data_IF_605631599894
#
_entry.id   IF_605631599894
#
_cell.length_a   1.000
_cell.length_b   1.000
_cell.length_c   1.000
_cell.angle_alpha   90.00
_cell.angle_beta   90.00
_cell.angle_gamma   90.00
#
_symmetry.space_group_name_H-M   'P 1'
#
loop_
_entity.id
_entity.type
_entity.pdbx_description
1 polymer ?
#
# COMPACT_ATOMS: atom_id res chain seq x y z
N UNK A 1 -61.69 29.32 68.76
CA UNK A 1 -60.34 28.11 68.52
C UNK A 1 -59.09 27.87 67.41
N UNK A 2 -59.92 28.50 65.95
CA UNK A 2 -58.76 28.56 64.84
C UNK A 2 -58.00 29.57 65.25
N UNK A 3 -58.00 30.81 66.02
CA UNK A 3 -57.01 31.82 65.80
C UNK A 3 -55.67 31.27 67.04
N UNK A 4 -56.18 30.40 68.21
CA UNK A 4 -55.57 29.87 69.12
C UNK A 4 -54.52 28.56 68.34
N UNK A 5 -55.08 27.56 67.72
CA UNK A 5 -53.83 26.94 66.88
C UNK A 5 -53.06 27.65 66.21
N UNK A 6 -53.68 29.15 65.79
CA UNK A 6 -52.34 29.06 65.05
C UNK A 6 -51.26 30.16 65.47
N UNK A 7 -51.51 30.62 66.80
CA UNK A 7 -50.37 31.29 67.68
C UNK A 7 -49.15 30.37 67.99
N UNK A 8 -49.25 29.08 67.64
CA UNK A 8 -47.96 28.24 67.96
C UNK A 8 -47.33 27.49 66.39
N UNK A 9 -48.22 28.04 65.15
CA UNK A 9 -47.84 27.49 64.28
C UNK A 9 -47.18 28.59 63.22
N UNK A 10 -45.66 28.54 63.59
CA UNK A 10 -44.70 29.60 62.13
C UNK A 10 -45.05 30.91 63.06
N UNK A 11 -44.74 31.45 64.06
CA UNK A 11 -44.54 32.87 64.47
C UNK A 11 -43.40 33.99 63.54
N UNK A 12 -43.93 34.04 62.43
CA UNK A 12 -43.48 35.05 61.46
C UNK A 12 -42.57 36.14 61.76
N UNK A 13 -42.62 36.19 63.51
CA UNK A 13 -41.36 37.45 63.80
C UNK A 13 -40.45 36.45 64.47
N UNK A 14 -40.44 35.27 64.13
CA UNK A 14 -38.64 34.29 64.49
C UNK A 14 -37.86 34.25 63.91
N UNK A 15 -38.51 34.41 62.01
CA UNK A 15 -37.77 33.81 61.31
C UNK A 15 -37.42 32.87 60.80
N UNK A 16 -38.47 31.53 61.72
CA UNK A 16 -37.96 30.36 61.42
C UNK A 16 -36.69 29.40 62.58
N UNK A 17 -36.68 30.54 64.06
CA UNK A 17 -35.87 30.35 65.01
C UNK A 17 -37.02 29.77 66.28
N UNK A 18 -38.46 29.20 65.76
CA UNK A 18 -39.16 28.50 66.55
C UNK A 18 -38.50 27.09 66.14
N UNK A 19 -38.58 26.73 64.83
CA UNK A 19 -38.19 25.17 64.12
C UNK A 19 -37.16 24.37 65.01
N UNK A 20 -37.49 23.93 65.77
CA UNK A 20 -36.71 22.61 66.60
C UNK A 20 -35.49 22.37 65.87
N UNK A 21 -36.11 21.65 64.60
CA UNK A 21 -35.06 20.77 63.80
C UNK A 21 -35.07 21.64 62.20
N UNK A 22 -34.64 22.65 61.89
CA UNK A 22 -34.39 23.43 60.70
C UNK A 22 -34.46 22.70 59.74
N UNK A 23 -33.51 21.42 60.03
CA UNK A 23 -33.13 20.22 59.08
C UNK A 23 -34.21 19.29 58.59
N UNK A 24 -35.15 18.98 59.28
CA UNK A 24 -36.10 18.36 58.95
C UNK A 24 -37.12 19.28 58.73
N UNK A 25 -37.57 20.10 58.91
CA UNK A 25 -38.39 20.97 58.36
C UNK A 25 -38.06 21.40 57.25
N UNK A 26 -36.45 22.13 56.61
CA UNK A 26 -36.44 21.82 55.07
C UNK A 26 -36.68 20.71 54.25
N UNK A 27 -36.15 19.49 54.94
CA UNK A 27 -36.45 18.55 54.26
C UNK A 27 -37.97 18.14 53.78
N UNK A 28 -39.04 18.16 55.06
CA UNK A 28 -39.92 18.05 54.87
C UNK A 28 -41.09 19.08 53.78
N UNK A 29 -40.52 20.81 53.65
CA UNK A 29 -41.31 21.27 52.71
C UNK A 29 -40.18 21.58 51.37
N UNK A 30 -39.01 20.48 50.86
CA UNK A 30 -38.22 20.46 49.64
C UNK A 30 -37.36 21.82 49.82
N UNK A 31 -37.43 22.03 50.84
CA UNK A 31 -35.84 23.38 51.03
C UNK A 31 -34.06 22.36 50.57
N UNK A 32 -33.76 23.39 51.23
CA UNK A 32 -32.02 23.09 50.82
C UNK A 32 -31.42 24.04 52.02
N UNK A 33 -30.46 23.40 53.09
CA UNK A 33 -30.00 24.31 53.72
C UNK A 33 -28.34 24.71 53.32
N UNK A 34 -28.35 25.99 52.97
CA UNK A 34 -27.33 26.45 52.51
C UNK A 34 -26.95 27.98 53.12
N UNK A 35 -25.50 28.20 52.85
CA UNK A 35 -24.89 29.11 53.87
C UNK A 35 -23.71 30.22 52.56
N UNK A 36 -23.10 31.18 52.54
CA UNK A 36 -22.17 31.48 51.90
C UNK A 36 -20.68 31.58 52.27
N UNK A 37 -19.88 31.04 51.38
CA UNK A 37 -18.71 30.75 51.73
C UNK A 37 -17.76 31.48 51.07
N UNK A 38 -16.22 31.90 51.56
CA UNK A 38 -15.47 32.80 50.99
C UNK A 38 -14.23 31.71 50.80
N UNK A 39 -13.53 31.54 49.63
CA UNK A 39 -12.30 31.06 49.89
C UNK A 39 -11.22 31.76 49.19
N UNK A 40 -10.92 32.90 49.14
CA UNK A 40 -10.23 33.48 48.11
C UNK A 40 -8.98 33.71 47.68
N UNK A 41 -7.70 32.79 48.45
CA UNK A 41 -6.92 32.04 47.64
C UNK A 41 -7.13 30.88 47.16
N UNK A 42 -5.74 30.60 46.20
CA UNK A 42 -5.51 29.67 45.56
C UNK A 42 -5.08 28.77 46.79
N UNK A 43 -5.64 27.43 47.15
CA UNK A 43 -5.15 26.72 47.81
C UNK A 43 -6.02 25.82 48.75
N UNK A 44 -5.93 25.20 50.00
CA UNK A 44 -7.10 23.82 50.60
C UNK A 44 -7.64 25.32 51.26
N UNK A 45 -8.80 24.02 51.79
CA UNK A 45 -9.37 24.62 52.38
C UNK A 45 -10.08 24.09 53.13
N UNK A 46 -10.08 24.03 54.62
CA UNK A 46 -11.31 23.68 55.65
C UNK A 46 -12.37 23.41 55.73
N UNK A 47 -13.66 23.11 54.38
CA UNK A 47 -15.20 23.43 54.42
C UNK A 47 -15.74 22.94 55.34
N UNK A 48 -15.76 21.68 55.88
CA UNK A 48 -16.50 21.22 56.58
C UNK A 48 -16.06 20.81 57.67
N UNK A 49 -17.07 20.43 59.02
CA UNK A 49 -16.39 18.96 59.89
C UNK A 49 -17.63 18.04 59.86
N UNK A 50 -17.41 16.81 59.78
CA UNK A 50 -18.88 15.76 59.30
C UNK A 50 -18.85 14.85 60.41
N UNK A 51 -19.56 14.26 61.12
CA UNK A 51 -19.10 13.28 61.80
C UNK A 51 -20.78 12.05 61.05
N UNK A 52 -19.58 11.09 60.60
CA UNK A 52 -20.40 9.96 60.07
C UNK A 52 -20.08 8.64 60.69
N UNK A 53 -20.91 8.10 61.13
CA UNK A 53 -20.91 6.68 62.27
C UNK A 53 -20.68 5.94 60.64
N UNK A 54 -19.53 4.42 61.41
CA UNK A 54 -19.16 3.22 60.41
C UNK A 54 -20.79 2.64 60.32
N UNK A 55 -21.59 3.17 59.50
CA UNK A 55 -23.33 2.85 59.85
C UNK A 55 -24.24 3.32 58.66
N UNK A 56 -23.61 2.96 57.10
CA UNK A 56 -24.26 3.63 56.32
C UNK A 56 -24.71 5.20 56.13
N UNK A 57 -23.57 5.71 56.49
CA UNK A 57 -23.96 7.42 56.78
C UNK A 57 -23.58 7.76 55.29
N UNK A 58 -24.18 8.85 54.60
CA UNK A 58 -23.86 9.57 53.45
C UNK A 58 -24.13 11.08 53.67
N UNK A 59 -23.22 11.54 52.99
CA UNK A 59 -23.59 13.38 52.91
C UNK A 59 -22.95 13.96 52.25
N UNK A 60 -23.38 15.78 51.52
CA UNK A 60 -23.55 15.77 50.33
C UNK A 60 -23.22 17.58 50.57
N UNK A 61 -21.72 18.12 49.75
CA UNK A 61 -21.60 19.03 49.86
C UNK A 61 -22.13 19.83 48.37
N UNK A 62 -22.35 20.72 48.19
CA UNK A 62 -22.00 21.47 46.40
C UNK A 62 -22.35 22.81 46.67
N UNK A 63 -21.14 23.45 45.68
CA UNK A 63 -20.56 24.61 45.65
C UNK A 63 -21.22 25.54 44.81
N UNK A 64 -21.90 26.58 44.63
CA UNK A 64 -22.24 26.74 43.23
C UNK A 64 -21.56 28.58 43.01
N UNK A 65 -20.57 28.58 41.97
CA UNK A 65 -19.83 29.97 42.23
C UNK A 65 -18.72 29.16 41.81
N UNK A 66 -17.61 29.80 41.62
CA UNK A 66 -16.08 28.98 41.20
C UNK A 66 -15.21 30.14 40.87
N UNK A 67 -13.72 29.81 41.30
CA UNK A 67 -12.69 30.83 41.26
C UNK A 67 -12.75 32.04 39.80
N UNK A 68 -12.84 32.99 40.09
CA UNK A 68 -13.29 34.34 39.61
C UNK A 68 -14.59 34.58 39.59
N UNK A 69 -14.96 35.95 39.06
CA UNK A 69 -15.95 36.63 38.49
C UNK A 69 -16.22 37.09 37.53
N UNK A 70 -15.53 37.47 36.21
CA UNK A 70 -15.26 37.86 34.87
C UNK A 70 -16.90 37.31 34.11
N UNK A 71 -17.27 39.04 34.02
CA UNK A 71 -17.97 39.11 32.43
C UNK A 71 -17.41 37.88 31.57
N UNK A 72 -17.99 37.23 30.40
CA UNK A 72 -18.23 36.47 29.31
C UNK A 72 -17.28 35.40 29.75
N UNK A 73 -16.96 34.77 30.78
CA UNK A 73 -16.04 33.75 31.42
C UNK A 73 -17.69 32.91 32.00
N UNK A 74 -18.12 31.97 31.17
CA UNK A 74 -19.36 31.03 31.79
C UNK A 74 -18.76 29.60 32.43
N UNK A 75 -16.77 29.38 32.13
CA UNK A 75 -16.60 28.40 33.03
C UNK A 75 -16.76 28.73 34.85
N UNK A 76 -16.69 29.66 35.17
CA UNK A 76 -16.72 30.86 36.54
C UNK A 76 -18.21 30.72 36.98
N UNK A 77 -19.20 30.28 36.48
CA UNK A 77 -20.95 30.01 37.60
C UNK A 77 -20.52 28.51 37.21
N UNK A 78 -19.66 27.92 38.17
CA UNK A 78 -19.23 26.94 38.64
C UNK A 78 -20.28 26.39 39.67
N UNK A 79 -19.35 24.61 39.04
CA UNK A 79 -20.66 23.98 40.20
C UNK A 79 -19.19 22.97 40.44
N UNK A 80 -19.54 22.84 41.77
CA UNK A 80 -18.79 21.76 42.47
C UNK A 80 -19.55 21.08 43.53
N UNK A 81 -19.60 19.62 43.35
CA UNK A 81 -20.65 18.76 43.82
C UNK A 81 -19.52 17.45 44.80
N UNK A 82 -19.33 17.69 46.67
CA UNK A 82 -19.29 16.86 47.34
C UNK A 82 -19.89 15.81 47.59
N UNK A 83 -19.86 14.18 47.73
CA UNK A 83 -20.11 13.31 47.77
C UNK A 83 -19.38 12.44 48.89
N UNK A 84 -20.20 12.13 50.10
CA UNK A 84 -19.38 11.41 51.20
C UNK A 84 -19.79 10.48 51.42
N UNK A 85 -19.26 9.14 52.05
CA UNK A 85 -20.02 7.99 52.04
C UNK A 85 -18.86 7.78 53.07
N UNK A 86 -19.82 6.35 54.56
CA UNK A 86 -19.52 5.92 55.66
C UNK A 86 -18.72 4.64 55.20
N UNK A 87 -17.64 3.82 55.50
CA UNK A 87 -17.32 2.73 55.68
C UNK A 87 -18.37 1.67 56.39
N UNK A 88 -17.73 0.63 56.13
CA UNK A 88 -18.81 -0.68 57.08
C UNK A 88 -17.79 -1.02 57.75
N UNK A 89 -17.16 -0.19 58.58
CA UNK A 89 -16.11 -0.01 59.92
C UNK A 89 -15.06 -1.64 59.27
N UNK A 90 -14.88 -2.10 58.43
CA UNK A 90 -13.72 -2.85 57.59
C UNK A 90 -13.67 -2.60 56.07
N UNK A 91 -12.70 -1.11 55.54
CA UNK A 91 -11.51 -0.81 56.56
C UNK A 91 -12.40 0.52 57.02
N UNK A 92 -12.35 0.98 58.47
CA UNK A 92 -12.98 2.48 59.00
C UNK A 92 -12.66 3.32 58.43
N UNK A 93 -13.35 4.34 58.00
CA UNK A 93 -13.10 5.43 57.42
C UNK A 93 -14.47 6.46 56.45
N UNK A 94 -14.15 7.15 55.61
CA UNK A 94 -15.31 8.01 54.50
C UNK A 94 -14.54 7.37 53.25
N UNK A 95 -15.41 7.73 52.08
CA UNK A 95 -15.53 7.65 51.24
C UNK A 95 -15.49 9.20 50.57
N UNK A 96 -14.45 10.11 50.32
CA UNK A 96 -15.03 11.56 49.51
C UNK A 96 -14.79 11.71 48.23
N UNK A 97 -15.61 11.86 47.39
CA UNK A 97 -15.88 11.98 46.09
C UNK A 97 -16.42 13.65 45.54
N UNK A 98 -15.50 14.25 44.28
CA UNK A 98 -15.71 15.67 44.09
C UNK A 98 -16.35 15.00 42.69
N UNK A 99 -17.12 15.51 42.46
CA UNK A 99 -17.80 15.51 40.78
C UNK A 99 -17.33 17.17 40.21
N UNK A 100 -16.40 16.95 39.55
CA UNK A 100 -16.29 18.34 38.54
C UNK A 100 -16.69 18.41 37.52
N UNK A 101 -17.64 19.40 37.34
CA UNK A 101 -18.15 20.23 36.43
C UNK A 101 -17.73 21.37 35.43
N UNK A 102 -16.81 22.27 36.60
CA UNK A 102 -16.23 23.21 35.36
C UNK A 102 -15.12 22.95 35.39
N UNK A 103 -14.10 24.13 34.74
CA UNK A 103 -12.66 24.50 35.54
C UNK A 103 -12.41 25.27 35.96
N UNK A 104 -13.41 26.04 37.02
CA UNK A 104 -13.48 26.96 38.33
C UNK A 104 -13.58 26.68 38.98
N UNK A 105 -14.39 24.69 39.40
CA UNK A 105 -15.03 24.29 40.18
C UNK A 105 -13.75 23.83 40.83
N UNK A 106 -14.05 23.25 42.32
CA UNK A 106 -13.03 23.01 43.19
C UNK A 106 -12.12 21.89 42.47
N UNK A 107 -10.92 21.90 42.60
CA UNK A 107 -10.35 20.77 41.54
C UNK A 107 -9.81 19.39 42.42
N UNK A 108 -10.17 19.30 43.85
CA UNK A 108 -9.17 18.42 44.60
C UNK A 108 -9.79 17.80 46.15
N UNK A 109 -10.53 17.02 46.73
CA UNK A 109 -10.92 16.62 47.50
C UNK A 109 -10.06 16.08 48.83
N UNK A 110 -10.33 16.31 49.83
CA UNK A 110 -9.10 15.30 50.60
C UNK A 110 -9.62 15.17 52.23
N UNK A 111 -9.94 14.84 53.27
CA UNK A 111 -10.05 14.18 54.59
C UNK A 111 -9.38 14.12 55.74
N UNK A 112 -9.52 14.29 56.92
CA UNK A 112 -8.58 14.23 58.00
C UNK A 112 -9.68 13.76 59.03
N UNK A 113 -9.10 12.23 59.45
CA UNK A 113 -10.14 11.79 60.89
C UNK A 113 -9.76 12.29 61.77
N UNK A 114 -10.08 13.14 62.57
CA UNK A 114 -10.32 14.24 63.43
C UNK A 114 -10.29 13.56 65.11
N UNK A 115 -11.34 12.30 65.44
CA UNK A 115 -11.61 11.46 66.06
C UNK A 115 -12.77 10.45 66.19
N UNK A 116 -12.55 9.38 66.30
CA UNK A 116 -13.98 8.28 66.27
C UNK A 116 -14.28 8.64 64.83
N UNK A 117 -15.50 8.45 64.54
CA UNK A 117 -16.12 8.89 63.55
C UNK A 117 -15.87 10.50 62.84
N UNK A 118 -15.39 11.14 63.56
CA UNK A 118 -15.29 12.91 62.98
C UNK A 118 -14.47 13.16 62.01
N UNK A 119 -14.73 13.55 60.59
CA UNK A 119 -13.89 13.98 59.52
C UNK A 119 -13.84 15.50 58.89
N UNK A 120 -12.87 16.11 59.05
CA UNK A 120 -12.00 17.44 58.66
C UNK A 120 -12.66 17.24 57.42
N UNK A 121 -13.42 18.10 56.24
CA UNK A 121 -13.11 18.09 54.24
C UNK A 121 -12.99 19.13 54.46
N UNK A 122 -11.85 19.05 53.47
CA UNK A 122 -10.82 20.08 52.56
C UNK A 122 -11.24 19.90 51.17
N UNK A 123 -11.41 21.00 50.61
CA UNK A 123 -11.02 20.88 49.09
C UNK A 123 -9.81 21.79 48.84
N UNK A 124 -9.70 21.76 47.42
CA UNK A 124 -8.60 22.29 46.82
C UNK A 124 -9.07 23.06 45.38
N UNK A 125 -8.96 24.72 45.46
CA UNK A 125 -9.60 25.55 44.77
C UNK A 125 -8.93 26.71 44.32
N UNK A 126 -9.22 27.12 42.77
CA UNK A 126 -8.24 28.79 42.31
C UNK A 126 -8.44 29.74 43.03
N UNK A 127 -7.88 30.87 43.41
CA UNK A 127 -8.50 31.85 43.48
C UNK A 127 -9.25 32.71 43.05
N UNK A 128 -9.77 33.99 44.32
CA UNK A 128 -10.93 34.53 43.91
C UNK A 128 -12.28 33.99 43.29
N UNK A 129 -12.43 32.70 44.39
CA UNK A 129 -13.74 31.96 45.24
C UNK A 129 -13.88 32.91 46.06
N UNK A 130 -15.11 33.40 45.56
CA UNK A 130 -15.47 34.70 46.51
C UNK A 130 -16.96 34.33 46.99
N UNK A 131 -17.33 34.13 47.79
CA UNK A 131 -19.36 34.00 48.34
C UNK A 131 -19.97 33.32 47.38
N UNK A 132 -19.27 32.05 47.59
CA UNK A 132 -20.06 30.88 46.57
C UNK A 132 -21.07 30.64 47.69
N UNK A 133 -22.06 29.74 47.30
CA UNK A 133 -23.36 29.28 47.58
C UNK A 133 -23.12 27.87 48.15
N UNK A 134 -23.20 27.96 49.65
CA UNK A 134 -22.69 26.49 49.84
C UNK A 134 -23.72 25.51 50.24
N UNK A 135 -24.83 24.52 49.76
CA UNK A 135 -25.68 23.37 50.08
C UNK A 135 -25.22 22.45 50.63
N UNK A 136 -25.75 21.85 51.82
CA UNK A 136 -25.54 20.13 52.38
C UNK A 136 -26.73 19.80 52.63
N UNK A 137 -26.48 18.40 52.32
CA UNK A 137 -27.31 17.67 52.93
C UNK A 137 -26.89 16.21 53.55
N UNK A 138 -27.16 15.68 54.29
CA UNK A 138 -26.53 13.95 55.11
C UNK A 138 -27.87 13.12 55.56
N UNK A 139 -27.58 12.14 55.51
CA UNK A 139 -28.60 10.89 56.10
C UNK A 139 -29.24 10.74 57.93
N UNK A 140 -30.02 10.59 58.41
CA UNK A 140 -30.32 10.96 59.58
C UNK A 140 -29.33 10.14 60.80
N UNK A 141 -28.50 9.62 60.63
CA UNK A 141 -27.25 8.95 61.48
C UNK A 141 -26.07 9.94 61.59
N UNK A 142 -25.93 10.96 60.29
CA UNK A 142 -24.92 11.78 59.82
C UNK A 142 -24.99 13.07 60.77
N UNK A 143 -23.78 13.86 60.28
CA UNK A 143 -24.13 15.41 60.63
C UNK A 143 -22.89 15.92 59.59
N UNK A 144 -23.71 17.59 59.07
CA UNK A 144 -22.37 18.41 58.37
C UNK A 144 -22.17 19.51 59.30
N UNK A 145 -21.49 20.23 59.72
CA UNK A 145 -21.09 21.24 59.84
C UNK A 145 -20.37 21.72 59.08
N UNK A 146 -20.69 23.10 58.40
CA UNK A 146 -20.10 23.99 57.11
C UNK A 146 -19.34 25.03 58.16
N UNK A 147 -18.42 25.43 57.27
CA UNK A 147 -17.91 26.30 58.04
C UNK A 147 -17.59 27.77 57.07
N UNK A 148 -18.52 29.13 57.28
CA UNK A 148 -18.24 30.22 56.83
C UNK A 148 -16.85 30.94 56.52
N UNK A 149 -16.16 30.50 57.41
CA UNK A 149 -14.61 31.17 57.13
C UNK A 149 -13.62 30.13 57.36
N UNK A 150 -13.24 29.25 56.18
CA UNK A 150 -12.85 28.11 56.15
C UNK A 150 -11.29 28.11 56.56
N UNK A 151 -10.22 27.50 57.12
CA UNK A 151 -8.94 27.26 57.29
C UNK A 151 -8.24 27.17 56.57
N UNK A 152 -7.23 27.95 55.92
CA UNK A 152 -6.72 27.90 54.83
C UNK A 152 -5.39 27.21 54.58
N UNK A 153 -4.87 26.47 53.78
CA UNK A 153 -3.77 26.10 53.46
C UNK A 153 -2.88 26.10 52.45
N UNK A 154 -1.67 26.56 51.90
CA UNK A 154 -1.05 26.33 50.46
C UNK A 154 -0.75 25.26 49.35
N UNK A 155 -0.84 24.14 51.19
CA UNK A 155 -0.55 23.18 50.43
C UNK A 155 -1.46 21.80 51.34
N UNK A 156 -1.76 20.85 50.75
CA UNK A 156 -2.33 19.90 51.08
C UNK A 156 -2.10 19.48 52.65
N UNK A 157 -2.96 19.35 53.28
CA UNK A 157 -2.55 18.71 55.12
C UNK A 157 -2.30 17.88 55.01
N UNK A 158 -0.76 17.41 55.58
CA UNK A 158 0.11 16.15 55.60
C UNK A 158 -0.62 15.31 56.30
N UNK A 159 -1.47 14.92 57.31
CA UNK A 159 -2.53 13.96 57.81
C UNK A 159 -3.52 13.58 56.81
N UNK A 160 -3.90 14.30 55.71
CA UNK A 160 -4.90 13.80 55.55
C UNK A 160 -4.82 12.89 54.15
N UNK A 161 -6.29 12.20 53.80
CA UNK A 161 -6.21 11.37 53.24
C UNK A 161 -6.83 12.00 51.97
N UNK A 162 -6.20 11.65 50.99
CA UNK A 162 -6.91 12.13 49.40
C UNK A 162 -7.96 11.81 49.23
N UNK A 163 -9.46 12.30 48.61
CA UNK A 163 -10.60 11.92 47.80
C UNK A 163 -10.59 11.35 46.64
N UNK A 164 -11.29 10.91 45.76
CA UNK A 164 -11.47 11.14 44.52
C UNK A 164 -12.10 12.27 43.80
N UNK A 165 -11.35 12.53 42.60
CA UNK A 165 -11.88 13.79 42.10
C UNK A 165 -12.43 13.19 40.67
N UNK A 166 -13.58 12.98 40.30
CA UNK A 166 -14.17 12.97 39.07
C UNK A 166 -14.66 14.04 38.00
N UNK A 167 -14.20 14.41 36.65
CA UNK A 167 -14.15 14.93 35.93
C UNK A 167 -15.73 14.43 34.95
N UNK A 168 -16.76 15.66 34.82
CA UNK A 168 -17.84 15.38 34.23
C UNK A 168 -17.02 15.93 32.89
N UNK A 169 -17.43 15.23 31.65
CA UNK A 169 -16.71 15.67 30.04
C UNK A 169 -18.24 16.71 29.75
N UNK A 170 -18.23 17.84 28.71
CA UNK A 170 -19.31 18.47 28.68
C UNK A 170 -18.53 19.37 27.23
N UNK A 171 -19.36 20.06 26.49
CA UNK A 171 -18.90 21.21 25.62
C UNK A 171 -17.53 22.05 26.51
N UNK A 172 -18.34 22.43 27.47
CA UNK A 172 -17.33 22.80 28.52
C UNK A 172 -15.97 22.45 29.23
N UNK A 173 -16.20 20.95 29.30
CA UNK A 173 -14.71 20.26 29.94
C UNK A 173 -14.32 19.47 28.86
N UNK A 174 -14.28 19.22 27.24
CA UNK A 174 -13.61 18.60 26.60
C UNK A 174 -12.68 17.23 27.32
N UNK A 175 -13.31 15.77 27.02
CA UNK A 175 -12.11 15.14 26.66
C UNK A 175 -11.33 15.15 26.11
N UNK A 176 -9.76 15.12 26.58
CA UNK A 176 -8.98 14.85 25.37
C UNK A 176 -8.79 13.83 25.04
N UNK A 177 -8.00 12.84 23.95
CA UNK A 177 -7.97 11.38 22.95
C UNK A 177 -7.77 10.56 23.93
N UNK A 178 -6.95 10.78 25.11
CA UNK A 178 -6.07 10.18 26.37
C UNK A 178 -7.44 9.98 27.48
N UNK A 179 -8.57 10.65 27.53
CA UNK A 179 -9.38 10.49 28.07
C UNK A 179 -10.44 9.56 27.77
N UNK A 180 -10.57 9.64 26.75
CA UNK A 180 -11.49 8.37 25.99
C UNK A 180 -10.78 7.64 24.89
N UNK A 181 -9.86 7.08 25.29
CA UNK A 181 -8.89 5.93 24.28
C UNK A 181 -8.91 6.14 23.11
N UNK A 182 -9.26 7.68 22.64
CA UNK A 182 -9.10 7.97 21.31
C UNK A 182 -8.02 7.89 20.57
N UNK A 183 -7.53 8.15 19.23
CA UNK A 183 -6.32 8.86 18.70
C UNK A 183 -6.41 10.10 18.52
N UNK A 184 -5.25 11.07 19.25
CA UNK A 184 -4.78 12.11 18.76
C UNK A 184 -4.89 12.37 17.00
N UNK A 185 -5.59 13.89 17.29
CA UNK A 185 -4.67 14.16 15.84
C UNK A 185 -3.44 14.30 15.34
N UNK A 186 -2.49 14.27 15.82
CA UNK A 186 -1.18 13.87 15.51
C UNK A 186 -1.02 12.65 15.35
N UNK A 187 -2.13 11.59 15.07
CA UNK A 187 -1.94 10.00 15.00
C UNK A 187 -1.33 9.36 16.11
N UNK A 188 -1.39 8.28 16.10
CA UNK A 188 -1.27 7.37 17.67
C UNK A 188 -0.98 5.98 16.68
N UNK A 189 -0.74 4.90 17.65
CA UNK A 189 -0.52 3.48 17.72
C UNK A 189 -2.08 2.65 18.11
N UNK A 190 -2.20 2.30 17.14
CA UNK A 190 -3.57 1.29 17.27
C UNK A 190 -2.86 -0.07 17.68
N UNK A 191 -2.83 -0.30 18.88
CA UNK A 191 -2.34 -1.70 19.50
C UNK A 191 -4.21 -2.79 19.19
N UNK A 192 -4.23 -3.28 17.75
CA UNK A 192 -5.16 -4.29 17.39
C UNK A 192 -5.38 -3.78 15.82
N UNK A 193 -6.14 -4.61 15.55
CA UNK A 193 -6.68 -4.14 13.89
C UNK A 193 -7.54 -3.05 13.72
N UNK A 194 -7.66 -2.64 12.71
CA UNK A 194 -8.69 -1.36 12.10
C UNK A 194 -9.50 -2.37 11.00
N UNK A 195 -10.93 -2.21 11.52
CA UNK A 195 -11.75 -2.58 10.55
C UNK A 195 -13.76 -1.33 9.89
N UNK A 196 -13.56 -2.06 9.08
CA UNK A 196 -14.52 -1.04 8.53
C UNK A 196 -16.06 -1.55 7.53
N UNK A 197 -16.84 -1.24 8.23
CA UNK A 197 -18.08 -1.72 7.72
C UNK A 197 -18.49 -3.85 8.66
N UNK A 198 -17.15 -4.47 9.76
CA UNK A 198 -17.57 -4.99 9.99
C UNK A 198 -16.24 -5.61 10.98
N UNK A 199 -16.11 -6.20 11.54
CA UNK A 199 -15.64 -6.69 12.90
C UNK A 199 -13.95 -7.43 12.07
N UNK A 200 -12.95 -7.25 12.45
CA UNK A 200 -11.74 -8.28 11.78
C UNK A 200 -11.60 -9.10 12.28
N UNK A 201 -11.54 -10.21 11.39
CA UNK A 201 -10.93 -11.44 11.77
C UNK A 201 -9.87 -12.55 10.98
N UNK A 202 -9.11 -11.23 10.54
CA UNK A 202 -7.77 -11.30 9.94
C UNK A 202 -6.70 -11.20 11.22
N UNK A 203 -7.24 -10.18 12.19
CA UNK A 203 -6.55 -10.10 13.58
C UNK A 203 -5.37 -9.36 13.37
N UNK A 204 -4.09 -9.57 14.31
CA UNK A 204 -3.33 -8.68 14.57
C UNK A 204 -2.83 -7.62 13.80
N UNK A 205 -1.90 -6.95 13.32
CA UNK A 205 -1.80 -5.75 12.77
C UNK A 205 -2.53 -6.29 11.27
N UNK A 206 -4.05 -5.61 11.21
CA UNK A 206 -4.63 -5.35 9.78
C UNK A 206 -6.05 -4.79 10.03
N UNK A 207 -6.28 -4.40 8.54
CA UNK A 207 -7.52 -3.71 7.74
C UNK A 207 -8.28 -4.55 7.08
N UNK A 208 -9.47 -4.56 7.79
CA UNK A 208 -10.66 -5.52 7.14
C UNK A 208 -11.55 -4.52 6.30
N UNK A 209 -12.15 -4.65 5.19
CA UNK A 209 -12.84 -4.06 4.19
C UNK A 209 -13.98 -4.66 3.80
N UNK A 210 -15.20 -3.99 4.59
CA UNK A 210 -16.55 -4.35 3.97
C UNK A 210 -16.60 -5.83 4.11
N UNK A 211 -16.17 -7.03 4.19
CA UNK A 211 -16.53 -8.19 5.13
C UNK A 211 -15.53 -8.05 6.14
N UNK A 212 -15.17 -10.13 7.05
CA UNK A 212 -14.30 -9.81 7.90
C UNK A 212 -12.66 -10.23 8.10
N UNK A 213 -12.95 -10.55 6.52
CA UNK A 213 -11.87 -11.15 6.41
C UNK A 213 -10.84 -11.13 4.88
N UNK A 214 -11.82 -9.98 4.71
CA UNK A 214 -10.69 -9.30 2.78
C UNK A 214 -10.27 -8.12 3.46
N UNK A 215 -8.72 -7.73 3.15
CA UNK A 215 -8.16 -6.41 3.15
C UNK A 215 -6.48 -6.83 3.37
N UNK A 216 -6.31 -5.60 4.64
CA UNK A 216 -4.66 -5.91 4.65
C UNK A 216 -3.84 -6.50 5.70
N UNK A 217 -2.77 -7.26 5.39
CA UNK A 217 -2.17 -7.73 6.95
C UNK A 217 -0.67 -7.43 6.81
N UNK A 218 -0.52 -6.96 8.32
CA UNK A 218 1.11 -6.67 8.34
C UNK A 218 0.97 -7.80 9.12
N UNK A 219 2.51 -8.94 8.54
CA UNK A 219 2.64 -10.18 9.10
C UNK A 219 3.97 -10.37 9.30
N UNK A 220 4.63 -9.47 9.56
CA UNK A 220 6.03 -8.67 10.09
C UNK A 220 6.46 -7.37 9.23
N UNK A 221 7.70 -7.11 10.22
CA UNK A 221 8.48 -5.70 9.73
C UNK A 221 9.02 -6.33 8.27
N UNK A 222 8.38 -5.00 7.56
CA UNK A 222 8.27 -5.10 6.27
C UNK A 222 7.33 -6.03 5.06
N UNK A 223 6.56 -6.58 5.88
CA UNK A 223 5.59 -7.64 5.30
C UNK A 223 4.69 -6.90 5.54
N UNK A 224 4.07 -6.46 4.30
CA UNK A 224 2.92 -6.44 3.81
C UNK A 224 1.87 -7.59 2.82
N UNK A 225 1.08 -8.16 3.52
CA UNK A 225 0.28 -9.10 2.63
C UNK A 225 -1.31 -8.40 2.34
N UNK A 226 -2.21 -8.68 1.49
CA UNK A 226 -3.55 -8.35 0.95
C UNK A 226 -4.21 -10.02 1.09
N UNK A 227 -5.24 -9.81 1.68
CA UNK A 227 -6.26 -10.88 1.60
C UNK A 227 -7.30 -10.67 1.38
N UNK A 228 -8.25 -11.65 0.70
CA UNK A 228 -9.52 -11.95 -0.17
C UNK A 228 -10.84 -13.41 0.28
N UNK A 229 -11.74 -12.89 0.96
CA UNK A 229 -12.56 -13.73 1.98
C UNK A 229 -11.58 -14.87 2.19
N UNK A 230 -10.49 -14.60 3.66
CA UNK A 230 -9.54 -15.19 4.22
C UNK A 230 -8.42 -15.72 3.25
N UNK A 231 -8.23 -15.36 2.10
CA UNK A 231 -7.06 -15.85 1.00
C UNK A 231 -6.07 -14.54 0.61
N UNK A 232 -4.97 -15.13 1.21
CA UNK A 232 -4.07 -13.60 1.24
C UNK A 232 -3.66 -13.87 -0.85
N UNK A 233 -3.58 -12.52 -1.35
CA UNK A 233 -3.72 -12.67 -2.48
C UNK A 233 -2.38 -12.09 -2.97
N UNK A 234 -1.56 -11.52 -2.76
CA UNK A 234 -0.23 -10.59 -2.79
C UNK A 234 0.53 -10.30 -1.64
N UNK A 235 1.41 -10.92 -1.73
CA UNK A 235 2.40 -10.31 -0.50
C UNK A 235 3.76 -9.42 -1.16
N UNK A 236 3.93 -8.44 -0.47
CA UNK A 236 4.94 -6.94 -0.89
C UNK A 236 6.08 -6.87 0.88
N UNK A 237 7.10 -7.30 -0.18
CA UNK A 237 8.42 -7.65 0.69
C UNK A 237 9.42 -6.55 0.16
N UNK A 238 10.71 -6.17 1.12
CA UNK A 238 11.74 -5.70 0.53
C UNK A 238 12.50 -6.03 -0.60
N UNK A 239 12.30 -5.59 -1.91
CA UNK A 239 12.70 -5.87 -3.15
C UNK A 239 12.09 -6.97 -3.99
N UNK A 240 11.09 -6.92 -3.61
CA UNK A 240 10.08 -8.43 -4.43
C UNK A 240 8.55 -7.76 -3.83
N UNK A 241 8.19 -8.32 -5.22
CA UNK A 241 6.09 -8.51 -5.09
C UNK A 241 5.73 -9.75 -5.26
N UNK A 242 5.07 -11.04 -4.73
CA UNK A 242 4.69 -11.65 -4.88
C UNK A 242 2.85 -11.38 -4.81
N UNK A 243 2.56 -12.61 -6.36
CA UNK A 243 1.29 -12.48 -6.80
C UNK A 243 1.09 -13.96 -6.42
N UNK A 244 -0.21 -13.65 -5.29
CA UNK A 244 -0.41 -15.42 -4.70
C UNK A 244 -1.83 -16.31 -5.20
N UNK A 245 -1.72 -15.88 -7.04
CA UNK A 245 -2.34 -16.67 -7.76
C UNK A 245 -1.87 -16.72 -8.89
N UNK A 246 -2.46 -17.54 -9.87
CA UNK A 246 -1.88 -17.38 -11.02
C UNK A 246 -1.84 -15.88 -11.45
N UNK A 247 -0.39 -15.61 -12.04
CA UNK A 247 -0.69 -15.15 -13.30
C UNK A 247 -0.38 -16.17 -14.64
N UNK A 248 -1.60 -15.92 -14.69
CA UNK A 248 -1.86 -17.09 -15.88
C UNK A 248 -0.85 -16.72 -16.84
N UNK A 249 0.46 -17.77 -16.99
CA UNK A 249 1.48 -17.38 -17.73
C UNK A 249 1.90 -18.94 -18.49
N UNK A 250 0.73 -19.58 -18.35
CA UNK A 250 1.14 -21.54 -18.33
C UNK A 250 1.11 -22.18 -17.64
N UNK A 251 0.84 -23.66 -17.98
CA UNK A 251 0.02 -24.59 -17.01
C UNK A 251 1.28 -26.07 -16.62
N UNK A 252 1.69 -26.70 -17.92
CA UNK A 252 2.32 -27.67 -17.64
C UNK A 252 4.06 -27.77 -18.04
N UNK A 253 3.94 -26.53 -18.77
CA UNK A 253 5.24 -26.02 -18.89
C UNK A 253 5.48 -24.50 -18.42
N UNK A 254 6.71 -23.90 -18.08
CA UNK A 254 6.42 -22.85 -17.13
C UNK A 254 7.48 -21.36 -18.19
N UNK A 255 7.13 -20.21 -18.13
CA UNK A 255 7.61 -19.00 -18.80
C UNK A 255 8.99 -18.48 -17.65
N UNK A 256 10.14 -18.22 -18.07
CA UNK A 256 11.26 -17.65 -17.17
C UNK A 256 11.70 -16.25 -17.95
N UNK A 257 12.47 -15.47 -16.64
CA UNK A 257 12.77 -13.99 -17.30
C UNK A 257 14.22 -14.12 -16.26
N UNK A 258 15.20 -13.64 -16.76
CA UNK A 258 16.30 -13.69 -16.33
C UNK A 258 17.37 -12.41 -16.53
N UNK A 259 18.55 -11.93 -15.78
CA UNK A 259 19.04 -11.44 -15.98
C UNK A 259 20.64 -11.44 -14.99
N UNK A 260 21.76 -11.39 -15.64
CA UNK A 260 22.80 -11.60 -14.97
C UNK A 260 23.77 -10.15 -15.07
N UNK A 261 23.14 -8.85 -14.96
CA UNK A 261 23.27 -7.92 -14.60
C UNK A 261 24.76 -7.15 -14.76
N UNK A 262 24.85 -7.97 -15.27
CA UNK A 262 26.81 -7.88 -16.30
C UNK A 262 26.20 -6.91 -17.92
N UNK A 263 24.91 -7.63 -18.62
CA UNK A 263 23.96 -6.91 -19.56
C UNK A 263 24.27 -5.41 -19.14
N UNK A 264 25.35 -5.09 -20.03
CA UNK A 264 25.09 -3.46 -20.08
C UNK A 264 24.56 -2.42 -20.38
N UNK A 265 23.26 -3.26 -21.23
CA UNK A 265 21.85 -2.68 -21.08
C UNK A 265 20.68 -3.70 -20.37
N UNK A 266 19.23 -3.44 -20.29
CA UNK A 266 17.97 -4.24 -20.21
C UNK A 266 18.01 -4.93 -21.12
N UNK A 267 17.35 -6.13 -20.75
CA UNK A 267 16.89 -7.32 -21.76
C UNK A 267 15.73 -7.20 -20.98
N UNK A 268 14.48 -7.04 -21.80
CA UNK A 268 12.79 -7.46 -21.88
C UNK A 268 12.16 -8.32 -22.69
N UNK A 269 11.50 -9.06 -21.98
CA UNK A 269 10.44 -9.34 -22.58
C UNK A 269 8.91 -8.98 -22.94
N UNK A 270 9.27 -8.53 -23.66
CA UNK A 270 7.55 -7.24 -23.78
C UNK A 270 6.50 -8.36 -24.99
N UNK A 271 5.48 -8.05 -24.36
CA UNK A 271 4.36 -8.58 -24.87
C UNK A 271 3.26 -7.41 -25.13
N UNK A 272 3.48 -6.38 -26.42
CA UNK A 272 2.99 -4.91 -26.20
C UNK A 272 2.77 -4.86 -27.83
N UNK A 273 1.89 -3.90 -28.19
CA UNK A 273 1.44 -3.84 -29.52
C UNK A 273 0.63 -2.85 -29.86
N UNK A 274 0.14 -2.14 -31.23
CA UNK A 274 -1.08 -0.93 -31.35
C UNK A 274 -2.06 -1.13 -32.58
N UNK A 275 -2.84 -0.11 -33.52
CA UNK A 275 -3.57 -0.57 -34.28
C UNK A 275 -3.34 -1.07 -35.68
N UNK A 276 -1.25 0.01 -36.12
CA UNK A 276 -0.91 -0.97 -36.95
C UNK A 276 -0.23 -1.76 -36.52
N UNK A 277 -0.10 -2.32 -35.55
CA UNK A 277 1.27 -3.03 -35.12
C UNK A 277 0.59 -4.11 -33.98
N UNK A 278 -0.74 -4.94 -34.48
CA UNK A 278 -1.94 -5.30 -33.33
C UNK A 278 -1.57 -6.08 -32.11
N UNK A 279 -0.05 -7.10 -32.37
CA UNK A 279 0.10 -7.66 -31.25
C UNK A 279 1.60 -7.81 -31.97
N UNK A 280 2.52 -7.54 -30.60
CA UNK A 280 4.00 -7.70 -30.40
C UNK A 280 4.54 -8.49 -29.53
N UNK A 281 5.58 -9.61 -29.97
CA UNK A 281 6.33 -10.17 -29.17
C UNK A 281 7.95 -10.10 -29.35
N UNK A 282 7.91 -9.10 -28.80
CA UNK A 282 9.35 -8.97 -28.73
C UNK A 282 9.99 -8.95 -27.76
N UNK A 283 11.87 -9.08 -28.28
CA UNK A 283 12.70 -9.04 -27.46
C UNK A 283 13.56 -7.86 -28.23
N UNK A 284 13.62 -6.71 -26.78
CA UNK A 284 15.17 -5.53 -26.96
C UNK A 284 15.63 -5.21 -25.67
N UNK A 285 16.82 -4.84 -26.14
CA UNK A 285 17.05 -3.80 -24.95
C UNK A 285 17.14 -2.39 -25.00
N UNK A 286 17.82 -1.87 -24.35
CA UNK A 286 18.43 -0.57 -24.00
C UNK A 286 18.61 0.24 -25.34
N UNK A 287 18.91 -0.50 -26.09
CA UNK A 287 19.31 0.01 -27.94
C UNK A 287 18.04 0.08 -28.80
N UNK A 288 16.92 -0.68 -28.41
CA UNK A 288 15.93 -1.17 -29.09
C UNK A 288 14.98 -2.55 -29.88
N UNK A 289 14.49 -2.86 -30.40
CA UNK A 289 14.14 -4.17 -30.85
C UNK A 289 15.57 -4.89 -31.29
N UNK A 290 15.75 -6.03 -30.78
CA UNK A 290 16.78 -7.04 -31.43
C UNK A 290 15.72 -8.41 -32.55
N UNK A 291 14.75 -8.51 -32.13
CA UNK A 291 13.86 -9.36 -33.08
C UNK A 291 12.20 -9.06 -32.58
N UNK A 292 11.75 -9.41 -33.16
CA UNK A 292 9.87 -8.49 -33.30
C UNK A 292 9.37 -9.87 -33.96
N UNK A 293 8.35 -10.36 -33.49
CA UNK A 293 6.96 -11.34 -34.36
C UNK A 293 6.03 -10.00 -34.19
N UNK A 294 5.40 -9.28 -35.36
CA UNK A 294 4.72 -8.53 -35.56
C UNK A 294 3.26 -9.17 -36.24
N UNK A 295 2.00 -8.11 -35.67
CA UNK A 295 1.35 -8.38 -36.99
C UNK A 295 1.22 -6.77 -37.56
N UNK A 296 0.82 -7.22 -38.78
CA UNK A 296 0.75 -5.70 -40.07
C UNK A 296 -1.29 -5.08 -39.55
N UNK A 297 -1.04 -4.06 -40.72
CA UNK A 297 -2.25 -3.45 -40.60
C UNK A 297 -3.58 -4.17 -41.49
N UNK A 298 -2.49 -4.83 -42.84
CA UNK A 298 -3.14 -5.49 -43.76
C UNK A 298 -3.55 -7.39 -42.73
N UNK A 299 -2.98 -6.83 -42.13
CA UNK A 299 -2.66 -8.39 -41.32
C UNK A 299 -1.89 -9.62 -41.89
N UNK A 300 -0.77 -8.56 -42.56
CA UNK A 300 0.72 -10.00 -42.40
C UNK A 300 1.19 -10.09 -41.33
N UNK A 301 1.94 -11.42 -41.43
CA UNK A 301 3.17 -11.33 -40.44
C UNK A 301 4.77 -11.19 -40.78
N UNK A 302 5.41 -10.03 -40.04
CA UNK A 302 6.36 -9.89 -39.95
C UNK A 302 7.20 -10.45 -38.80
N UNK A 303 8.23 -11.45 -39.29
CA UNK A 303 9.22 -11.33 -38.74
C UNK A 303 10.58 -10.82 -38.88
N UNK A 304 11.29 -9.99 -38.09
CA UNK A 304 12.52 -9.18 -38.78
C UNK A 304 13.15 -9.28 -37.31
N UNK A 305 14.43 -9.91 -37.90
CA UNK A 305 16.05 -9.57 -37.34
C UNK A 305 16.73 -8.49 -37.52
N UNK A 306 17.02 -7.54 -36.46
CA UNK A 306 17.62 -6.56 -37.16
C UNK A 306 19.12 -7.13 -37.09
N UNK A 307 20.06 -7.79 -38.07
CA UNK A 307 21.16 -8.26 -38.35
C UNK A 307 21.78 -9.18 -38.96
N UNK A 308 22.64 -9.97 -38.83
CA UNK A 308 22.79 -11.26 -39.58
C UNK A 308 22.35 -12.78 -39.16
N UNK A 309 21.98 -13.48 -39.90
CA UNK A 309 21.64 -14.48 -39.54
C UNK A 309 22.95 -15.63 -40.00
N UNK A 310 23.50 -16.39 -38.71
CA UNK A 310 24.04 -17.10 -38.64
C UNK A 310 23.70 -18.69 -38.73
N UNK A 311 24.20 -19.78 -39.11
CA UNK A 311 23.76 -21.36 -39.84
C UNK A 311 24.64 -22.10 -39.39
N UNK A 312 24.80 -23.36 -38.72
CA UNK A 312 25.56 -23.93 -39.07
C UNK A 312 26.06 -25.09 -40.48
N UNK A 313 24.33 -24.98 -40.74
CA UNK A 313 23.41 -25.54 -41.99
C UNK A 313 22.71 -25.11 -42.08
N UNK A 314 22.46 -24.36 -43.37
CA UNK A 314 20.96 -23.47 -43.60
C UNK A 314 20.33 -24.63 -44.71
N UNK A 315 19.27 -24.89 -44.27
CA UNK A 315 18.58 -25.78 -45.26
C UNK A 315 18.02 -24.81 -45.59
N UNK A 316 17.69 -24.01 -47.13
CA UNK A 316 17.25 -23.85 -47.65
C UNK A 316 16.13 -24.29 -48.60
N UNK A 317 15.30 -25.06 -48.36
CA UNK A 317 14.69 -26.22 -48.94
C UNK A 317 15.74 -27.38 -49.31
N UNK A 318 15.86 -27.88 -50.19
CA UNK A 318 16.65 -28.74 -50.53
C UNK A 318 17.93 -28.51 -51.33
N UNK A 319 18.38 -27.14 -50.94
CA UNK A 319 20.04 -27.08 -51.20
C UNK A 319 20.41 -27.05 -49.64
N UNK A 320 21.25 -28.04 -49.49
CA UNK A 320 21.85 -27.85 -48.75
C UNK A 320 23.35 -26.39 -48.44
N UNK A 321 23.11 -25.95 -47.83
CA UNK A 321 24.07 -24.18 -47.86
C UNK A 321 24.95 -24.78 -46.88
N UNK A 322 25.93 -25.88 -46.91
CA UNK A 322 26.93 -26.20 -46.39
C UNK A 322 27.78 -24.94 -46.46
N UNK A 323 28.41 -24.82 -44.72
CA UNK A 323 29.40 -24.04 -44.04
C UNK A 323 30.83 -24.02 -45.10
N UNK A 324 31.07 -24.75 -45.92
CA UNK A 324 32.04 -24.67 -47.10
C UNK A 324 31.87 -24.18 -48.53
N UNK A 325 30.91 -23.39 -48.98
CA UNK A 325 30.22 -22.77 -49.74
C UNK A 325 30.29 -24.46 -51.12
N UNK A 326 29.74 -25.40 -50.55
CA UNK A 326 29.65 -26.66 -51.30
C UNK A 326 28.01 -26.86 -51.09
N UNK A 327 27.61 -27.02 -52.70
CA UNK A 327 25.77 -27.05 -52.54
C UNK A 327 25.56 -28.71 -52.55
N UNK A 328 24.73 -29.16 -51.65
CA UNK A 328 24.46 -30.59 -51.75
C UNK A 328 22.79 -30.37 -52.52
N UNK A 329 22.97 -30.82 -54.09
CA UNK A 329 21.26 -30.83 -54.65
C UNK A 329 21.22 -31.92 -55.33
N UNK A 330 20.51 -32.15 -55.96
CA UNK A 330 19.85 -33.50 -56.56
C UNK A 330 19.62 -33.11 -58.44
N UNK A 331 19.61 -31.73 -58.70
CA UNK A 331 20.56 -31.41 -59.80
C UNK A 331 22.06 -31.66 -59.90
N UNK A 332 22.37 -32.05 -59.07
CA UNK A 332 24.17 -32.72 -59.03
C UNK A 332 24.16 -34.56 -58.73
N UNK A 333 23.23 -35.16 -59.05
CA UNK A 333 23.16 -36.84 -58.68
C UNK A 333 23.40 -37.02 -57.33
N UNK A 334 22.56 -36.09 -56.04
CA UNK A 334 22.24 -37.05 -55.19
C UNK A 334 24.03 -37.13 -54.56
N UNK A 335 24.53 -35.99 -54.94
CA UNK A 335 25.96 -35.84 -54.94
C UNK A 335 26.25 -34.01 -54.68
N UNK A 336 27.32 -33.27 -54.25
CA UNK A 336 27.74 -32.47 -54.36
C UNK A 336 27.51 -31.26 -55.91
N UNK A 337 27.48 -30.35 -55.89
CA UNK A 337 27.42 -29.52 -57.06
C UNK A 337 28.96 -29.67 -57.42
N UNK A 338 30.07 -29.38 -56.70
CA UNK A 338 31.18 -29.74 -56.98
C UNK A 338 31.48 -31.41 -57.56
N UNK A 339 30.62 -32.38 -57.44
CA UNK A 339 31.19 -33.39 -57.96
C UNK A 339 30.46 -33.99 -59.27
N UNK A 340 29.08 -33.15 -59.37
CA UNK A 340 28.12 -33.09 -60.86
C UNK A 340 29.30 -32.54 -62.03
N UNK A 341 29.42 -31.57 -61.53
CA UNK A 341 29.88 -30.20 -62.39
C UNK A 341 31.07 -31.00 -62.90
N UNK A 342 31.85 -31.95 -62.25
CA UNK A 342 33.12 -32.59 -62.86
C UNK A 342 32.58 -33.29 -63.31
N UNK A 343 31.66 -33.78 -63.77
CA UNK A 343 31.10 -35.75 -64.17
C UNK A 343 30.39 -35.13 -65.50
N UNK A 344 29.28 -34.13 -65.27
CA UNK A 344 28.35 -33.76 -66.51
C UNK A 344 28.84 -32.71 -67.46
N UNK A 345 30.00 -31.98 -67.22
CA UNK A 345 29.96 -30.66 -67.90
C UNK A 345 31.30 -30.87 -68.77
N UNK A 346 31.35 -30.05 -70.19
CA UNK A 346 32.48 -30.09 -70.97
C UNK A 346 33.27 -28.80 -69.65
N UNK A 347 34.14 -29.12 -69.64
CA UNK A 347 35.05 -28.40 -68.36
C UNK A 347 36.26 -27.44 -69.37
N UNK A 348 36.32 -27.44 -70.71
CA UNK A 348 37.33 -26.92 -71.62
C UNK A 348 37.11 -27.87 -73.23
N UNK A 349 37.40 -26.61 -74.23
CA UNK A 349 37.06 -26.34 -75.50
C UNK A 349 38.48 -26.38 -76.14
N UNK A 350 39.28 -27.03 -77.17
CA UNK A 350 40.05 -26.28 -78.35
C UNK A 350 39.92 -26.51 -79.54
N UNK A 351 40.63 -26.12 -80.51
CA UNK A 351 41.01 -26.17 -81.77
C UNK A 351 42.39 -27.31 -81.69
N UNK A 352 42.34 -28.39 -81.85
CA UNK A 352 43.47 -29.24 -82.34
C UNK A 352 43.70 -28.80 -83.73
N UNK A 353 44.89 -29.58 -83.84
CA UNK A 353 45.51 -28.90 -84.86
C UNK A 353 44.94 -28.95 -86.06
N UNK A 354 45.33 -27.91 -86.53
CA UNK A 354 44.77 -27.59 -88.37
C UNK A 354 45.74 -28.31 -89.67
N UNK A 355 44.67 -27.55 -90.80
CA UNK A 355 45.39 -28.17 -92.13
C UNK A 355 44.12 -27.24 -93.14
N UNK A 356 44.44 -27.63 -94.27
CA UNK A 356 44.25 -26.85 -95.54
C UNK A 356 43.75 -27.29 -97.22
N UNK A 357 42.68 -26.75 -97.90
CA UNK A 357 42.11 -26.60 -99.53
C UNK A 357 41.87 -25.78 -99.95
N UNK A 358 41.23 -25.50 -101.38
CA UNK A 358 40.82 -24.53 -102.56
C UNK A 358 39.49 -24.86 -102.81
N UNK A 359 38.30 -23.41 -103.62
CA UNK A 359 37.83 -23.66 -103.97
C UNK A 359 36.80 -23.21 -105.12
N UNK A 360 37.33 -22.61 -105.67
CA UNK A 360 37.07 -21.59 -107.30
C UNK A 360 36.50 -22.25 -108.44
N UNK A 361 36.74 -23.74 -108.29
CA UNK A 361 36.33 -24.61 -109.50
C UNK A 361 35.67 -25.29 -109.12
N UNK A 362 35.39 -25.74 -107.70
CA UNK A 362 34.03 -26.64 -107.12
C UNK A 362 32.97 -26.34 -106.45
N UNK A 363 32.15 -26.16 -107.14
CA UNK A 363 30.70 -25.63 -106.29
C UNK A 363 30.09 -26.81 -105.31
N UNK A 364 30.27 -26.52 -104.26
CA UNK A 364 29.68 -27.44 -103.29
C UNK A 364 30.52 -28.24 -102.22
N UNK A 365 31.61 -28.21 -102.25
CA UNK A 365 32.30 -29.49 -101.61
C UNK A 365 33.42 -29.32 -100.77
N UNK A 366 33.52 -27.95 -100.04
CA UNK A 366 34.25 -27.65 -98.54
C UNK A 366 34.13 -26.48 -97.65
N UNK A 367 34.10 -26.77 -96.67
CA UNK A 367 34.58 -27.91 -96.32
C UNK A 367 33.44 -29.01 -96.03
N UNK A 368 33.59 -30.51 -96.42
CA UNK A 368 32.56 -31.47 -96.05
C UNK A 368 32.99 -32.54 -94.92
N UNK A 369 33.88 -31.93 -94.06
CA UNK A 369 34.14 -33.62 -93.06
C UNK A 369 33.85 -33.12 -91.56
N UNK A 370 32.91 -33.78 -90.97
CA UNK A 370 32.05 -33.25 -89.45
C UNK A 370 32.69 -33.03 -89.14
N UNK A 371 32.61 -31.93 -87.91
CA UNK A 371 33.84 -31.41 -86.33
C UNK A 371 34.86 -30.50 -87.35
N UNK A 372 35.40 -30.29 -88.40
CA UNK A 372 36.15 -29.41 -88.58
C UNK A 372 35.76 -28.50 -89.26
N UNK A 373 36.37 -27.08 -89.35
CA UNK A 373 36.11 -25.77 -89.55
C UNK A 373 37.19 -25.33 -90.34
N UNK A 374 36.30 -24.71 -91.19
CA UNK A 374 38.34 -23.00 -91.97
C UNK A 374 37.83 -22.02 -90.75
N UNK A 375 39.65 -21.76 -91.02
CA UNK A 375 39.91 -20.83 -89.69
C UNK A 375 40.46 -19.58 -90.80
N UNK A 376 40.59 -19.78 -91.92
CA UNK A 376 40.91 -18.60 -92.52
C UNK A 376 41.03 -19.08 -94.07
N UNK A 377 40.08 -17.80 -95.14
CA UNK A 377 40.18 -18.23 -96.37
C UNK A 377 41.20 -17.10 -96.62
N UNK A 378 41.59 -17.18 -97.76
CA UNK A 378 42.05 -16.35 -99.07
C UNK A 378 41.46 -16.48 -100.66
N UNK A 379 42.03 -15.07 -101.00
CA UNK A 379 41.43 -14.58 -102.29
C UNK A 379 42.32 -13.99 -102.65
N UNK A 380 42.68 -14.18 -104.10
CA UNK A 380 43.22 -13.13 -105.03
C UNK A 380 42.23 -12.43 -105.98
N UNK A 381 42.70 -11.33 -106.93
CA UNK A 381 42.50 -10.30 -107.33
C UNK A 381 41.84 -10.55 -108.17
N UNK A 382 41.60 -11.87 -108.81
CA UNK A 382 40.32 -12.36 -110.27
C UNK A 382 39.13 -12.86 -109.96
N UNK A 383 38.29 -12.73 -110.88
CA UNK A 383 36.68 -12.79 -110.62
C UNK A 383 36.23 -11.92 -109.05
N UNK A 384 35.23 -12.88 -109.38
CA UNK A 384 34.30 -12.62 -108.19
C UNK A 384 34.08 -13.74 -106.83
N UNK A 385 34.51 -15.01 -107.10
CA UNK A 385 34.77 -15.97 -106.24
C UNK A 385 35.65 -16.18 -105.32
N UNK A 386 35.69 -17.16 -103.85
CA UNK A 386 36.94 -17.32 -103.30
C UNK A 386 37.95 -18.85 -103.60
N UNK A 387 39.11 -18.41 -103.42
CA UNK A 387 39.82 -19.07 -104.00
C UNK A 387 40.48 -20.55 -103.25
N UNK A 388 40.32 -20.21 -101.61
CA UNK A 388 40.86 -21.65 -100.56
C UNK A 388 40.94 -21.43 -99.32
N UNK A 389 41.23 -22.66 -98.46
CA UNK A 389 41.09 -22.23 -97.06
C UNK A 389 41.90 -23.23 -96.01
N UNK A 390 41.63 -22.52 -95.16
CA UNK A 390 42.77 -23.33 -94.32
C UNK A 390 41.37 -23.95 -92.73
N UNK A 391 41.76 -25.13 -92.30
CA UNK A 391 40.95 -25.81 -91.47
C UNK A 391 41.48 -26.71 -90.27
N UNK A 392 40.31 -27.00 -89.40
CA UNK A 392 40.97 -27.38 -87.64
C UNK A 392 39.95 -28.40 -87.13
N UNK A 393 40.32 -29.34 -86.34
CA UNK A 393 39.60 -30.09 -85.72
C UNK A 393 38.89 -29.37 -84.24
N UNK A 394 37.76 -29.47 -83.77
CA UNK A 394 37.27 -28.46 -83.00
C UNK A 394 37.57 -29.90 -81.51
N UNK A 395 37.36 -29.66 -80.72
CA UNK A 395 37.15 -30.85 -79.56
C UNK A 395 36.78 -29.78 -77.99
N UNK A 396 36.47 -31.19 -77.07
CA UNK A 396 35.84 -30.95 -75.98
C UNK A 396 36.12 -31.94 -74.86
N UNK A 397 36.10 -31.15 -73.31
CA UNK A 397 37.15 -31.74 -72.12
C UNK A 397 35.58 -32.44 -71.25
N UNK A 398 35.29 -33.61 -71.05
CA UNK A 398 34.51 -33.89 -70.21
C UNK A 398 35.02 -34.71 -68.89
N UNK A 399 34.70 -34.68 -67.54
CA UNK A 399 35.76 -35.25 -66.94
C UNK A 399 37.02 -34.55 -66.82
N UNK A 400 38.01 -35.32 -66.72
CA UNK A 400 39.36 -35.56 -66.88
C UNK A 400 39.78 -36.38 -68.64
N UNK A 401 38.74 -35.71 -69.31
CA UNK A 401 38.93 -36.47 -70.95
C UNK A 401 38.85 -35.63 -72.25
N UNK A 402 39.18 -35.88 -73.30
CA UNK A 402 39.30 -34.60 -74.73
C UNK A 402 38.61 -35.25 -75.86
N UNK A 403 37.71 -35.08 -76.54
CA UNK A 403 36.69 -35.74 -77.38
C UNK A 403 36.87 -34.44 -78.91
N UNK A 404 37.11 -35.27 -79.54
CA UNK A 404 36.79 -34.29 -81.16
C UNK A 404 35.52 -34.36 -81.41
N UNK A 405 34.73 -33.11 -82.04
CA UNK A 405 33.35 -32.96 -81.92
C UNK A 405 32.64 -33.94 -83.39
N UNK A 406 31.44 -33.83 -83.56
CA UNK A 406 31.11 -34.21 -84.91
C UNK A 406 29.79 -33.23 -85.78
N UNK A 407 30.08 -33.46 -86.82
CA UNK A 407 28.96 -31.96 -87.87
C UNK A 407 27.59 -32.93 -88.06
N UNK A 408 26.92 -32.03 -87.89
CA UNK A 408 25.80 -32.48 -87.95
C UNK A 408 24.42 -32.75 -89.76
N UNK A 409 23.46 -32.94 -89.00
CA UNK A 409 22.89 -33.69 -90.54
C UNK A 409 21.49 -32.43 -90.38
N UNK A 410 21.80 -31.63 -91.77
CA UNK A 410 20.79 -30.94 -92.53
C UNK A 410 19.28 -31.51 -93.17
#
# INVERSE_FOLDING_TARGET
>A
ETINLAAGALQKSQNGGDIPDKKQFARTIGAVTSTTITLGESGWFKIATVVMPQATSTAVIKLYGGAGFNAGSPEQAAISELVLRAGNGSPVGITATLWRRSPAAANEVAWVNTSGDTYDIYINIGQYAYWLIAQYDYTGNANVTLHSTPEYSSVQPGNSTSGQTYTIYSSLMKPTAGDVGALPITGGQLNGPLSIGTDNALGGNSIVLGDNDTGFKQNGDGILDTYANNQHTVRVAPGEMMVLGAIRAGKEKKLSLTSNNNSTMTATFNLWGDANRPTVIELDDDQGWQLYSQRNPDGSVLFTVNGDITANVLCAGGAIYQNNGDIFGSLWGNGWLSTWINNNLVLDVQLGAGTSVTTWNNAGSWPNTPGYVVTSVWKDYQGENIDGINYAPLQKRVGNQWYTVQGGTV
#
